data_IF_984900981705
#
_entry.id   IF_984900981705
#
_cell.length_a   1.000
_cell.length_b   1.000
_cell.length_c   1.000
_cell.angle_alpha   90.00
_cell.angle_beta   90.00
_cell.angle_gamma   90.00
#
_symmetry.space_group_name_H-M   'P 1'
#
loop_
_entity.id
_entity.type
_entity.pdbx_description
1 polymer ?
#
# COMPACT_ATOMS: atom_id res chain seq x y z
N UNK A 1 14.56 -16.79 6.47
CA UNK A 1 13.46 -17.03 6.49
C UNK A 1 13.38 -15.29 5.96
N UNK A 2 12.72 -14.95 4.63
CA UNK A 2 12.82 -13.23 3.99
C UNK A 2 11.32 -12.75 4.86
N UNK A 3 11.54 -11.41 4.70
CA UNK A 3 10.35 -10.68 5.05
C UNK A 3 8.51 -11.09 4.12
N UNK A 4 9.49 -11.20 3.63
CA UNK A 4 7.86 -11.97 2.40
C UNK A 4 7.10 -13.55 3.23
N UNK A 5 8.06 -14.08 3.60
CA UNK A 5 7.88 -15.48 3.61
C UNK A 5 6.95 -15.47 4.89
N UNK A 6 7.50 -14.49 5.79
CA UNK A 6 7.18 -14.26 6.88
C UNK A 6 5.75 -13.70 6.82
N UNK A 7 5.51 -12.81 6.04
CA UNK A 7 3.90 -12.04 6.03
C UNK A 7 3.33 -13.68 5.63
N UNK A 8 3.66 -14.15 4.37
CA UNK A 8 2.48 -15.16 4.22
C UNK A 8 2.09 -16.16 4.78
N UNK A 9 3.32 -16.83 5.71
CA UNK A 9 2.86 -17.92 6.72
C UNK A 9 2.01 -17.17 7.75
N UNK A 10 2.07 -16.20 8.27
CA UNK A 10 1.31 -15.51 8.92
C UNK A 10 -0.05 -14.82 8.09
N UNK A 11 -0.41 -14.88 7.00
CA UNK A 11 -1.29 -14.29 6.54
C UNK A 11 -1.89 -16.11 6.03
N UNK A 12 -1.16 -16.93 5.95
CA UNK A 12 -1.60 -18.04 6.17
C UNK A 12 -3.25 -18.70 7.20
N UNK A 13 -2.80 -18.31 8.12
CA UNK A 13 -3.48 -18.54 9.13
C UNK A 13 -4.32 -17.47 10.37
N UNK A 14 -3.61 -16.30 9.54
CA UNK A 14 -4.79 -14.64 10.26
C UNK A 14 -5.43 -14.11 9.01
N UNK A 15 -6.35 -13.76 9.07
CA UNK A 15 -6.88 -12.91 8.16
C UNK A 15 -6.25 -11.41 7.92
N UNK A 16 -5.18 -10.87 8.76
CA UNK A 16 -4.98 -9.80 9.24
C UNK A 16 -3.57 -9.45 9.70
N UNK A 17 -2.68 -8.50 9.35
CA UNK A 17 -1.50 -8.66 10.27
C UNK A 17 -0.81 -7.38 10.48
N UNK A 18 0.12 -7.28 11.52
CA UNK A 18 1.14 -5.68 11.69
C UNK A 18 2.45 -5.93 11.93
N UNK A 19 3.63 -5.81 11.02
CA UNK A 19 4.66 -5.50 11.50
C UNK A 19 5.26 -6.37 12.37
N UNK A 20 4.96 -5.72 13.67
CA UNK A 20 5.33 -5.99 15.06
C UNK A 20 4.94 -7.68 15.44
N UNK A 21 3.72 -7.73 15.17
CA UNK A 21 3.11 -9.37 15.81
C UNK A 21 3.94 -10.16 15.06
N UNK A 22 4.25 -10.13 13.63
CA UNK A 22 4.51 -10.79 12.55
C UNK A 22 6.15 -11.11 13.40
N UNK A 23 6.91 -9.91 13.35
CA UNK A 23 8.33 -9.29 13.68
C UNK A 23 8.02 -10.90 14.87
N UNK A 24 7.60 -10.69 16.01
CA UNK A 24 7.32 -11.76 17.12
C UNK A 24 7.22 -13.18 16.77
N UNK A 25 6.42 -13.69 15.65
CA UNK A 25 6.12 -15.08 15.55
C UNK A 25 6.76 -15.30 14.36
N UNK A 26 7.90 -14.62 13.98
CA UNK A 26 8.41 -15.19 12.69
C UNK A 26 10.27 -15.31 12.92
N UNK A 27 10.59 -14.14 13.95
CA UNK A 27 12.06 -13.88 14.38
C UNK A 27 12.45 -12.71 13.12
N UNK A 28 11.73 -12.12 12.58
CA UNK A 28 12.41 -11.23 11.57
C UNK A 28 12.24 -9.89 12.01
N UNK A 29 12.89 -9.43 11.36
CA UNK A 29 12.79 -7.67 11.96
C UNK A 29 12.03 -6.92 11.60
N UNK A 30 11.24 -6.22 12.71
CA UNK A 30 9.98 -5.06 12.11
C UNK A 30 10.40 -4.20 11.15
N UNK A 31 11.20 -3.81 10.47
CA UNK A 31 11.93 -2.80 9.59
C UNK A 31 11.96 -3.92 8.49
N UNK A 32 12.63 -5.15 8.43
CA UNK A 32 12.19 -5.98 7.46
C UNK A 32 10.79 -6.03 6.86
N UNK A 33 9.98 -6.39 8.03
CA UNK A 33 8.86 -6.96 7.53
C UNK A 33 7.98 -5.56 7.03
N UNK A 34 8.34 -4.52 7.38
CA UNK A 34 7.53 -3.32 6.79
C UNK A 34 7.78 -2.88 5.21
N UNK A 35 9.51 -2.94 5.12
CA UNK A 35 9.78 -2.79 3.57
C UNK A 35 8.93 -3.89 2.46
N UNK A 36 8.72 -5.41 2.90
CA UNK A 36 8.28 -6.09 2.62
C UNK A 36 6.90 -5.88 1.82
N UNK A 37 6.35 -5.78 3.28
CA UNK A 37 4.89 -4.86 3.21
C UNK A 37 4.51 -3.89 2.44
N UNK A 38 5.52 -2.94 2.18
CA UNK A 38 5.21 -1.73 1.25
C UNK A 38 5.56 -2.06 0.17
N UNK A 39 6.51 -3.16 -0.33
CA UNK A 39 6.63 -3.63 -1.59
C UNK A 39 5.63 -4.53 -1.98
N UNK A 40 4.76 -5.37 -1.24
CA UNK A 40 3.89 -5.70 -1.87
C UNK A 40 2.87 -4.92 -1.67
N UNK A 41 2.09 -4.29 -0.73
CA UNK A 41 1.26 -3.18 -1.49
C UNK A 41 1.03 -2.27 -2.63
N UNK A 42 2.59 -2.07 -2.82
CA UNK A 42 2.67 -1.57 -3.94
C UNK A 42 2.82 -2.14 -5.32
N UNK A 43 2.26 -3.36 -5.23
CA UNK A 43 2.39 -4.71 -6.11
C UNK A 43 0.92 -4.88 -6.14
N UNK A 44 -0.04 -4.28 -5.42
CA UNK A 44 -1.57 -4.76 -5.26
C UNK A 44 -1.79 -6.21 -4.48
N UNK A 45 -0.75 -6.59 -3.98
CA UNK A 45 -0.89 -8.11 -3.05
C UNK A 45 -1.18 -7.48 -1.79
N UNK A 46 -1.65 -6.52 -1.33
CA UNK A 46 -1.39 -5.71 0.23
C UNK A 46 -2.21 -4.97 -0.32
N UNK A 47 -3.56 -5.38 0.95
CA UNK A 47 -4.42 -4.02 1.02
C UNK A 47 -4.48 -3.10 2.51
N UNK A 48 -4.18 -1.87 2.29
CA UNK A 48 -4.65 -1.44 4.16
C UNK A 48 -5.70 -1.83 4.37
N UNK A 49 -6.13 -2.45 6.08
CA UNK A 49 -7.63 -2.37 6.31
C UNK A 49 -7.73 -1.23 6.95
N UNK A 50 -6.48 -0.59 7.75
CA UNK A 50 -7.00 -0.11 8.66
C UNK A 50 -5.20 0.39 9.68
N UNK A 51 -5.38 1.81 10.23
CA UNK A 51 -4.20 2.69 10.60
C UNK A 51 -4.95 2.56 11.85
N UNK A 52 -3.81 2.55 13.33
CA UNK A 52 -3.99 2.69 14.22
C UNK A 52 -3.25 2.96 14.88
N UNK A 53 -3.03 4.43 15.53
CA UNK A 53 -1.92 5.02 15.65
C UNK A 53 -0.51 5.21 14.26
N UNK A 54 0.27 4.66 14.60
CA UNK A 54 1.43 3.95 13.60
C UNK A 54 1.84 2.97 13.38
N UNK A 55 1.13 2.47 13.43
CA UNK A 55 0.42 0.95 13.25
C UNK A 55 -0.27 0.41 12.56
N UNK A 56 -0.08 0.19 11.11
CA UNK A 56 -0.88 0.09 9.94
C UNK A 56 -1.05 -1.88 9.71
N UNK A 57 -2.13 -2.01 9.65
CA UNK A 57 -2.72 -3.35 9.53
C UNK A 57 -3.19 -3.55 8.15
N UNK A 58 -2.46 -4.66 7.37
CA UNK A 58 -2.78 -5.07 5.93
C UNK A 58 -3.44 -6.47 6.12
N UNK A 59 -3.95 -6.90 4.72
CA UNK A 59 -4.86 -7.70 4.38
C UNK A 59 -4.01 -8.29 3.41
N UNK A 60 -4.81 -9.76 3.20
CA UNK A 60 -4.52 -9.62 1.23
C UNK A 60 -6.05 -9.31 0.54
N UNK A 61 -4.85 -8.55 -0.97
CA UNK A 61 -6.12 -7.84 -1.70
C UNK A 61 -6.84 -8.92 -2.37
N UNK A 62 -8.27 -8.69 -2.20
CA UNK A 62 -9.55 -9.64 -2.89
C UNK A 62 -8.97 -9.27 -4.44
N UNK A 63 -9.28 -10.33 -5.53
CA UNK A 63 -9.36 -10.22 -7.33
C UNK A 63 -9.81 -8.83 -7.51
N UNK A 64 -11.00 -8.23 -6.59
CA UNK A 64 -11.35 -7.13 -6.94
C UNK A 64 -10.69 -5.74 -6.95
N UNK A 65 -10.19 -5.74 -5.73
CA UNK A 65 -9.12 -4.53 -5.25
C UNK A 65 -8.15 -5.00 -6.01
N UNK A 66 -7.33 -5.80 -6.99
CA UNK A 66 -6.32 -6.14 -7.35
C UNK A 66 -6.48 -5.69 -8.89
N UNK A 67 -7.82 -5.80 -9.50
CA UNK A 67 -7.81 -5.36 -10.62
C UNK A 67 -8.19 -4.17 -10.92
N UNK A 68 -8.02 -3.12 -9.95
CA UNK A 68 -7.72 -1.64 -9.37
C UNK A 68 -9.18 -1.00 -9.37
N UNK A 69 -9.83 -1.61 -9.51
CA UNK A 69 -11.38 -1.31 -8.67
C UNK A 69 -11.60 0.12 -7.54
N UNK A 70 -9.76 0.29 -7.05
CA UNK A 70 -10.13 1.17 -5.61
C UNK A 70 -10.10 2.39 -6.05
N UNK A 71 -10.95 3.48 -6.23
CA UNK A 71 -11.13 4.59 -6.52
C UNK A 71 -9.32 4.97 -6.63
N UNK A 72 -9.04 5.24 -7.77
CA UNK A 72 -7.69 6.65 -8.13
C UNK A 72 -8.62 8.00 -7.62
N UNK A 73 -8.44 9.05 -7.10
CA UNK A 73 -8.97 10.11 -6.78
C UNK A 73 -8.77 10.92 -8.35
N UNK A 74 -9.97 10.85 -8.78
CA UNK A 74 -10.45 10.97 -10.43
C UNK A 74 -10.51 12.41 -10.19
N UNK A 75 -11.20 13.14 -8.86
CA UNK A 75 -11.28 14.66 -8.68
C UNK A 75 -9.79 15.19 -8.91
N UNK A 76 -8.55 14.85 -8.71
CA UNK A 76 -7.47 15.39 -9.05
C UNK A 76 -6.80 15.20 -10.49
N UNK A 77 -6.64 14.00 -11.13
CA UNK A 77 -6.77 13.37 -12.24
C UNK A 77 -7.27 14.90 -13.21
N UNK A 78 -8.72 15.15 -12.94
CA UNK A 78 -9.89 15.40 -13.94
C UNK A 78 -9.35 16.95 -13.52
N UNK A 79 -8.87 16.97 -12.35
CA UNK A 79 -8.67 18.86 -12.08
C UNK A 79 -7.44 19.16 -12.76
N UNK A 80 -6.51 18.23 -12.74
CA UNK A 80 -5.05 18.41 -13.74
C UNK A 80 -5.30 18.54 -14.74
N UNK A 81 -6.22 17.80 -15.48
CA UNK A 81 -6.47 17.77 -16.99
C UNK A 81 -7.54 18.76 -17.41
N UNK A 82 -8.15 19.75 -16.40
CA UNK A 82 -9.35 20.60 -16.79
C UNK A 82 -8.32 21.53 -17.41
N UNK A 83 -8.92 22.41 -18.81
CA UNK A 83 -8.20 24.01 -19.34
C UNK A 83 -7.53 24.70 -18.65
N UNK A 84 -8.46 25.03 -17.11
CA UNK A 84 -7.55 25.87 -16.68
C UNK A 84 -6.61 25.22 -15.51
N UNK A 85 -6.58 24.28 -15.25
CA UNK A 85 -5.20 23.77 -14.53
C UNK A 85 -4.49 24.00 -15.25
N UNK A 86 -4.45 22.83 -16.87
CA UNK A 86 -3.17 23.15 -17.98
C UNK A 86 -2.87 24.35 -17.86
N UNK A 87 -3.28 25.23 -18.13
CA UNK A 87 -2.84 26.73 -17.81
C UNK A 87 -1.94 27.45 -17.25
N UNK A 88 -2.73 26.70 -15.90
CA UNK A 88 -1.62 27.12 -14.46
C UNK A 88 -0.15 26.29 -14.46
N UNK A 89 -0.31 25.03 -15.44
CA UNK A 89 0.62 24.28 -14.94
C UNK A 89 1.60 24.48 -16.06
N UNK A 90 1.09 25.32 -17.15
CA UNK A 90 1.90 25.64 -18.08
C UNK A 90 2.82 27.16 -17.83
N UNK A 91 2.45 27.48 -16.96
CA UNK A 91 3.16 28.77 -16.53
C UNK A 91 3.81 28.83 -15.26
N UNK A 92 3.46 27.84 -14.31
CA UNK A 92 3.78 27.50 -12.89
C UNK A 92 4.87 26.24 -12.95
N UNK A 93 3.80 25.18 -13.85
CA UNK A 93 4.83 24.13 -13.68
C UNK A 93 6.45 24.16 -14.33
N UNK A 94 6.99 23.84 -12.89
CA UNK A 94 8.68 23.80 -13.01
C UNK A 94 9.18 22.09 -13.53
N UNK A 95 9.34 22.26 -14.51
CA UNK A 95 10.24 21.88 -15.88
C UNK A 95 9.88 20.31 -15.89
N UNK A 96 9.85 19.59 -17.08
CA UNK A 96 10.59 18.62 -17.84
C UNK A 96 11.48 17.27 -16.91
#
# INVERSE_FOLDING_TARGET
MTGKEAIIHYLGTHNSFCAPDVAALTGATVTSINQAAAKMARAGLLVIEGKVWRTVYYRFATREEREGKMSTNLVFKECRQSAAMKRVLAVYGVKR
#
